data_IF_963324480098
#
_entry.id   IF_963324480098
#
_cell.length_a   1.000
_cell.length_b   1.000
_cell.length_c   1.000
_cell.angle_alpha   90.00
_cell.angle_beta   90.00
_cell.angle_gamma   90.00
#
_symmetry.space_group_name_H-M   'P 1'
#
loop_
_entity.id
_entity.type
_entity.pdbx_description
1 polymer ?
#
# COMPACT_ATOMS: atom_id res chain seq x y z
N UNK A 1 -59.83 77.04 44.65
CA UNK A 1 -59.39 75.81 45.67
C UNK A 1 -59.79 74.80 45.12
N UNK A 2 -59.07 73.62 44.22
CA UNK A 2 -58.83 72.34 44.69
C UNK A 2 -58.08 71.88 43.38
N UNK A 3 -56.86 71.12 44.21
CA UNK A 3 -55.88 70.76 43.40
C UNK A 3 -56.21 68.79 43.09
N UNK A 4 -56.52 68.27 42.04
CA UNK A 4 -56.50 66.93 41.18
C UNK A 4 -55.23 66.59 40.70
N UNK A 5 -53.86 65.98 42.04
CA UNK A 5 -52.56 65.56 41.23
C UNK A 5 -53.22 64.43 40.54
N UNK A 6 -52.61 64.25 39.07
CA UNK A 6 -52.65 63.59 37.79
C UNK A 6 -51.93 62.66 38.20
N UNK A 7 -51.96 61.00 38.68
CA UNK A 7 -50.60 60.14 38.53
C UNK A 7 -50.53 59.95 37.21
N UNK A 8 -48.71 60.21 36.80
CA UNK A 8 -48.47 59.40 35.98
C UNK A 8 -48.07 58.18 35.93
N UNK A 9 -49.09 57.55 35.30
CA UNK A 9 -48.98 56.35 34.54
C UNK A 9 -47.41 55.84 34.01
N UNK A 10 -46.24 55.42 34.67
CA UNK A 10 -45.04 54.86 33.65
C UNK A 10 -44.78 53.67 33.99
N UNK A 11 -45.14 52.66 33.24
CA UNK A 11 -44.48 51.38 33.28
C UNK A 11 -45.36 50.29 32.13
N UNK A 12 -45.17 50.28 30.86
CA UNK A 12 -45.30 49.35 29.73
C UNK A 12 -45.38 49.37 28.53
N UNK A 13 -44.08 50.67 28.06
CA UNK A 13 -44.30 50.97 26.67
C UNK A 13 -42.67 50.31 26.11
N UNK A 14 -41.97 48.55 26.69
CA UNK A 14 -41.14 48.40 26.60
C UNK A 14 -41.24 47.12 25.46
N UNK A 15 -42.34 46.85 25.39
CA UNK A 15 -42.88 45.33 24.75
C UNK A 15 -43.82 45.24 23.15
N UNK A 16 -44.03 46.92 22.64
CA UNK A 16 -44.84 46.68 21.58
C UNK A 16 -43.52 46.84 19.86
N UNK A 17 -42.77 46.25 20.08
CA UNK A 17 -41.85 45.62 18.68
C UNK A 17 -43.01 45.79 17.38
N UNK A 18 -42.74 46.58 16.78
CA UNK A 18 -43.81 46.58 15.52
C UNK A 18 -43.52 45.62 14.77
N UNK A 19 -44.70 44.81 14.49
CA UNK A 19 -44.25 43.52 13.85
C UNK A 19 -43.85 43.46 12.75
N UNK A 20 -42.33 43.13 12.70
CA UNK A 20 -41.44 42.76 11.35
C UNK A 20 -42.40 42.60 10.11
N UNK A 21 -42.63 43.15 9.22
CA UNK A 21 -43.07 42.80 7.86
C UNK A 21 -42.22 41.70 7.55
N UNK A 22 -43.57 40.79 6.91
CA UNK A 22 -43.11 39.30 6.83
C UNK A 22 -42.21 39.25 5.60
N UNK A 23 -42.37 39.88 4.86
CA UNK A 23 -41.02 40.28 3.55
C UNK A 23 -39.80 40.14 4.21
N UNK A 24 -39.49 41.16 5.13
CA UNK A 24 -38.08 41.64 6.28
C UNK A 24 -37.59 40.13 6.72
N UNK A 25 -38.65 39.26 7.36
CA UNK A 25 -38.51 37.90 7.37
C UNK A 25 -37.82 36.77 6.37
N UNK A 26 -38.78 37.16 5.50
CA UNK A 26 -38.34 35.90 4.10
C UNK A 26 -37.22 36.16 3.81
N UNK A 27 -36.35 37.72 3.68
CA UNK A 27 -35.44 38.14 3.36
C UNK A 27 -34.03 37.79 4.49
N UNK A 28 -34.48 38.11 5.81
CA UNK A 28 -33.57 37.73 6.43
C UNK A 28 -32.97 35.88 6.86
N UNK A 29 -34.74 35.06 6.28
CA UNK A 29 -33.69 33.95 6.63
C UNK A 29 -33.05 33.37 5.23
N UNK A 30 -33.30 34.36 4.00
CA UNK A 30 -32.83 33.63 2.84
C UNK A 30 -31.45 34.43 3.15
N UNK A 31 -30.90 35.62 3.78
CA UNK A 31 -29.73 36.26 4.31
C UNK A 31 -28.86 35.11 5.17
N UNK A 32 -29.23 34.44 5.85
CA UNK A 32 -28.86 33.69 7.03
C UNK A 32 -28.79 32.47 5.86
N UNK A 33 -29.22 31.81 5.20
CA UNK A 33 -28.80 30.36 4.50
C UNK A 33 -27.88 30.59 3.41
N UNK A 34 -27.96 32.43 2.56
CA UNK A 34 -26.63 32.63 1.98
C UNK A 34 -25.75 32.57 3.02
N UNK A 35 -25.61 33.32 3.97
CA UNK A 35 -23.98 33.51 4.51
C UNK A 35 -23.58 32.10 5.20
N UNK A 36 -24.87 31.01 5.72
CA UNK A 36 -23.97 29.72 6.07
C UNK A 36 -23.16 29.18 5.07
N UNK A 37 -24.32 29.07 3.70
CA UNK A 37 -23.61 28.47 1.88
C UNK A 37 -22.41 28.87 2.19
N UNK A 38 -21.90 30.23 2.36
CA UNK A 38 -20.73 31.05 1.87
C UNK A 38 -19.62 30.44 2.89
N UNK A 39 -20.16 30.14 4.72
CA UNK A 39 -19.29 30.44 5.31
C UNK A 39 -19.36 28.54 5.06
N UNK A 40 -19.82 27.85 4.69
CA UNK A 40 -19.44 26.27 4.36
C UNK A 40 -18.54 26.42 3.42
N UNK A 41 -18.37 27.15 2.14
CA UNK A 41 -17.76 27.20 0.91
C UNK A 41 -16.59 27.67 1.63
N UNK A 42 -15.97 28.70 2.29
CA UNK A 42 -15.09 29.27 2.57
C UNK A 42 -14.39 27.99 3.82
N UNK A 43 -15.30 27.16 4.37
CA UNK A 43 -14.63 26.22 5.81
C UNK A 43 -13.86 24.78 4.52
N UNK A 44 -14.59 24.49 3.28
CA UNK A 44 -14.13 23.13 2.83
C UNK A 44 -13.19 24.02 1.45
N UNK A 45 -13.04 25.25 0.99
CA UNK A 45 -11.89 25.85 0.29
C UNK A 45 -10.80 26.56 1.16
N UNK A 46 -11.02 26.75 2.09
CA UNK A 46 -9.75 27.75 2.12
C UNK A 46 -9.57 27.17 3.90
N UNK A 47 -10.25 26.35 4.70
CA UNK A 47 -9.62 25.35 6.22
C UNK A 47 -9.22 24.17 5.70
N UNK A 48 -10.18 23.40 4.84
CA UNK A 48 -10.20 21.84 4.94
C UNK A 48 -9.60 21.61 3.65
N UNK A 49 -9.00 22.91 2.64
CA UNK A 49 -8.60 22.17 1.30
C UNK A 49 -7.57 21.90 1.56
N UNK A 50 -6.47 21.13 2.53
CA UNK A 50 -5.66 20.88 2.28
C UNK A 50 -5.79 19.29 2.94
N UNK A 51 -6.56 19.14 3.62
CA UNK A 51 -7.08 18.00 4.39
C UNK A 51 -7.99 16.88 2.88
N UNK A 52 -8.72 17.67 1.99
CA UNK A 52 -9.35 17.27 1.19
C UNK A 52 -8.75 16.99 -0.16
N UNK A 53 -7.76 17.43 -0.67
CA UNK A 53 -6.95 17.47 -1.19
C UNK A 53 -5.73 16.11 -1.04
N UNK A 54 -5.53 16.03 0.36
CA UNK A 54 -4.78 15.51 0.43
C UNK A 54 -5.59 13.87 0.54
N UNK A 55 -7.00 13.89 0.86
CA UNK A 55 -7.53 12.70 0.60
C UNK A 55 -7.79 12.22 -0.22
N UNK A 56 -7.94 13.00 -1.68
CA UNK A 56 -8.35 13.28 -3.32
C UNK A 56 -6.65 12.56 -3.65
N UNK A 57 -6.23 12.92 -3.58
CA UNK A 57 -4.47 12.57 -3.63
C UNK A 57 -4.28 10.93 -3.34
N UNK A 58 -4.29 10.71 -2.17
CA UNK A 58 -4.33 9.58 -1.50
C UNK A 58 -5.28 8.59 -2.05
N UNK A 59 -6.41 8.71 -2.81
CA UNK A 59 -7.28 8.14 -3.49
C UNK A 59 -7.22 7.93 -5.21
N UNK A 60 -6.38 8.82 -5.94
CA UNK A 60 -5.68 9.00 -7.13
C UNK A 60 -4.47 8.34 -7.26
N UNK A 61 -3.45 8.22 -6.33
CA UNK A 61 -2.04 8.47 -6.48
C UNK A 61 -1.76 6.58 -5.81
N UNK A 62 -1.33 5.89 -6.63
CA UNK A 62 -0.95 4.23 -6.36
C UNK A 62 0.58 4.68 -5.89
N UNK A 63 0.92 4.13 -4.88
CA UNK A 63 2.60 3.85 -4.70
C UNK A 63 2.59 2.84 -4.68
N UNK A 64 3.46 2.02 -5.92
CA UNK A 64 4.21 1.04 -5.89
C UNK A 64 5.73 1.04 -5.25
N UNK A 65 6.20 0.06 -4.73
CA UNK A 65 7.32 -0.09 -4.17
C UNK A 65 8.59 -0.64 -5.51
N UNK A 66 9.70 0.26 -5.80
CA UNK A 66 10.70 -1.02 -6.76
C UNK A 66 11.48 -1.42 -6.30
N UNK A 67 11.20 -3.11 -5.85
CA UNK A 67 12.41 -3.58 -4.96
C UNK A 67 14.02 -3.30 -5.72
N UNK A 68 14.51 -3.19 -4.48
CA UNK A 68 16.30 -3.45 -5.08
C UNK A 68 16.42 -4.85 -5.25
N UNK A 69 17.48 -4.95 -6.05
CA UNK A 69 17.69 -6.33 -6.20
C UNK A 69 18.98 -6.14 -4.63
N UNK A 70 18.62 -7.49 -3.99
CA UNK A 70 20.06 -7.77 -3.23
C UNK A 70 21.25 -7.71 -3.92
N UNK A 71 22.43 -7.70 -3.71
CA UNK A 71 23.97 -7.93 -3.96
C UNK A 71 23.92 -8.88 -3.71
N UNK A 72 24.84 -10.07 -4.98
CA UNK A 72 25.30 -11.28 -5.21
C UNK A 72 25.99 -11.91 -4.78
N UNK A 73 26.17 -12.69 -4.22
CA UNK A 73 27.99 -13.50 -3.41
C UNK A 73 28.23 -14.27 -4.60
N UNK A 74 29.36 -14.13 -4.76
CA UNK A 74 30.35 -14.73 -5.58
C UNK A 74 31.49 -15.78 -4.47
N UNK A 75 32.35 -16.68 -5.19
CA UNK A 75 32.92 -17.42 -4.74
C UNK A 75 34.41 -16.56 -4.88
N UNK A 76 35.74 -17.17 -4.77
CA UNK A 76 36.68 -16.58 -5.72
C UNK A 76 36.98 -16.46 -6.81
N UNK A 77 35.96 -17.58 -8.15
CA UNK A 77 36.52 -17.45 -9.15
C UNK A 77 35.15 -17.16 -9.66
N UNK A 78 34.48 -16.20 -9.06
CA UNK A 78 33.27 -15.65 -9.85
C UNK A 78 32.01 -16.42 -10.01
N UNK A 79 32.04 -17.58 -9.43
CA UNK A 79 31.05 -18.26 -9.10
C UNK A 79 30.24 -18.05 -8.65
N UNK A 80 28.18 -18.02 -9.18
CA UNK A 80 27.53 -17.18 -8.09
C UNK A 80 26.93 -18.35 -7.10
N UNK A 81 27.22 -17.91 -5.44
CA UNK A 81 27.03 -18.71 -4.46
C UNK A 81 25.45 -18.15 -3.97
N UNK A 82 24.94 -17.06 -4.36
CA UNK A 82 23.82 -16.78 -4.39
C UNK A 82 23.08 -15.42 -5.19
N UNK A 83 22.22 -15.27 -5.40
CA UNK A 83 21.10 -14.65 -5.94
C UNK A 83 20.13 -14.06 -5.94
N UNK A 84 19.54 -12.76 -6.29
CA UNK A 84 18.18 -12.33 -6.44
C UNK A 84 17.44 -12.48 -7.47
N UNK A 85 16.77 -12.81 -7.39
CA UNK A 85 15.71 -13.15 -8.84
C UNK A 85 13.88 -12.69 -8.95
N UNK A 86 13.35 -11.89 -9.67
CA UNK A 86 12.41 -10.93 -9.89
C UNK A 86 11.31 -12.68 -8.91
N UNK A 87 10.35 -12.29 -8.52
CA UNK A 87 9.59 -12.96 -8.03
C UNK A 87 8.38 -12.26 -7.68
N UNK A 88 6.84 -12.97 -7.21
CA UNK A 88 5.94 -12.44 -6.68
C UNK A 88 5.19 -12.95 -5.68
N UNK A 89 4.36 -11.91 -5.01
CA UNK A 89 3.76 -12.47 -4.18
C UNK A 89 2.16 -12.31 -4.45
N UNK A 90 1.33 -13.61 -4.24
CA UNK A 90 0.20 -13.63 -4.72
C UNK A 90 -1.16 -13.17 -3.49
N UNK A 91 -1.55 -12.17 -3.42
CA UNK A 91 -2.46 -11.74 -2.58
C UNK A 91 -3.99 -11.58 -3.05
N UNK A 92 -5.18 -12.30 -2.53
CA UNK A 92 -6.66 -11.95 -2.12
C UNK A 92 -7.47 -11.00 -1.64
N UNK A 93 -7.96 -9.95 -2.17
CA UNK A 93 -9.27 -9.29 -1.88
C UNK A 93 -10.53 -10.03 -1.56
N UNK A 94 -10.82 -10.49 -0.68
CA UNK A 94 -11.82 -11.80 -0.74
C UNK A 94 -13.29 -10.97 -1.09
N UNK A 95 -13.80 -9.68 -0.70
CA UNK A 95 -14.99 -8.96 -1.07
C UNK A 95 -14.76 -8.76 -2.55
N UNK A 96 -13.98 -8.76 -3.28
CA UNK A 96 -13.73 -8.38 -4.42
C UNK A 96 -14.00 -10.17 -5.69
N UNK A 97 -13.81 -11.22 -4.57
CA UNK A 97 -13.80 -12.65 -5.36
C UNK A 97 -15.25 -12.90 -5.69
N UNK A 98 -15.45 -12.79 -7.05
CA UNK A 98 -17.01 -13.39 -7.44
C UNK A 98 -17.17 -14.87 -7.51
N UNK A 99 -16.41 -15.47 -7.73
CA UNK A 99 -16.46 -16.85 -7.75
C UNK A 99 -15.25 -17.83 -7.17
N UNK A 100 -15.78 -17.78 -6.01
CA UNK A 100 -14.65 -18.21 -4.90
C UNK A 100 -14.03 -20.07 -5.49
N UNK A 101 -15.21 -20.50 -5.84
CA UNK A 101 -14.42 -22.08 -6.45
C UNK A 101 -13.05 -22.12 -7.41
N UNK A 102 -14.10 -21.22 -8.56
CA UNK A 102 -13.34 -21.55 -9.70
C UNK A 102 -11.73 -20.38 -9.08
N UNK A 103 -11.74 -19.35 -8.50
CA UNK A 103 -10.80 -18.65 -7.89
C UNK A 103 -9.50 -19.63 -7.14
N UNK A 104 -10.43 -20.54 -5.98
CA UNK A 104 -9.36 -21.26 -5.16
C UNK A 104 -8.45 -21.99 -5.88
N UNK A 105 -9.52 -22.91 -7.18
CA UNK A 105 -9.03 -23.61 -8.10
C UNK A 105 -7.99 -23.35 -8.57
N UNK A 106 -7.57 -22.17 -9.35
CA UNK A 106 -6.45 -21.38 -10.03
C UNK A 106 -5.62 -21.01 -9.08
N UNK A 107 -5.38 -20.86 -8.05
CA UNK A 107 -4.42 -20.55 -6.90
C UNK A 107 -4.20 -21.55 -6.58
N UNK A 108 -4.70 -22.38 -6.20
CA UNK A 108 -4.13 -24.16 -5.64
C UNK A 108 -3.16 -24.39 -7.08
N UNK A 109 -3.80 -24.34 -8.07
CA UNK A 109 -2.53 -24.98 -9.12
C UNK A 109 -1.59 -24.17 -9.45
N UNK A 110 -1.59 -22.95 -9.16
CA UNK A 110 -0.40 -22.01 -9.46
C UNK A 110 0.54 -21.97 -8.13
N UNK A 111 0.13 -21.98 -6.65
CA UNK A 111 0.83 -21.89 -5.77
C UNK A 111 1.39 -23.49 -4.89
N UNK A 112 0.24 -24.23 -5.61
CA UNK A 112 0.91 -25.64 -4.91
C UNK A 112 -0.05 -25.55 -3.90
N UNK A 113 -0.54 -24.62 -2.82
CA UNK A 113 -1.22 -24.47 -1.76
C UNK A 113 -2.42 -25.36 -1.17
N UNK A 114 -2.36 -26.25 -0.38
CA UNK A 114 -3.01 -27.46 0.35
C UNK A 114 -4.78 -26.14 0.05
N UNK A 115 -5.94 -27.33 -0.32
CA UNK A 115 -7.52 -26.26 -1.22
C UNK A 115 -8.34 -25.68 -0.02
N UNK A 116 -7.71 -26.67 1.16
CA UNK A 116 -8.80 -26.45 2.59
C UNK A 116 -8.01 -24.87 2.77
N UNK A 117 -6.82 -24.91 2.92
CA UNK A 117 -6.39 -23.47 3.23
C UNK A 117 -5.77 -22.55 2.27
N UNK A 118 -6.47 -22.23 1.01
CA UNK A 118 -6.61 -21.66 0.64
C UNK A 118 -7.83 -21.05 0.39
N UNK A 119 -8.94 -22.00 0.33
CA UNK A 119 -10.44 -21.69 0.68
C UNK A 119 -10.43 -20.75 1.83
N UNK A 120 -9.77 -21.10 2.86
CA UNK A 120 -9.70 -20.48 4.17
C UNK A 120 -9.54 -18.91 4.01
N UNK A 121 -8.31 -18.87 3.48
CA UNK A 121 -8.04 -17.53 3.20
C UNK A 121 -8.96 -16.26 2.42
N UNK A 122 -9.26 -16.86 1.41
CA UNK A 122 -10.59 -16.25 0.69
C UNK A 122 -11.42 -16.13 1.00
N UNK A 123 -12.06 -16.84 2.18
CA UNK A 123 -13.56 -16.59 2.38
C UNK A 123 -13.51 -15.92 3.87
N UNK A 124 -12.14 -14.80 4.12
CA UNK A 124 -11.46 -14.26 4.91
C UNK A 124 -12.36 -13.00 5.18
N UNK A 125 -12.59 -12.18 6.11
CA UNK A 125 -13.00 -10.92 6.29
C UNK A 125 -11.81 -9.77 5.74
N UNK A 126 -10.74 -10.05 5.31
CA UNK A 126 -9.98 -9.31 4.85
C UNK A 126 -10.28 -8.37 3.49
N UNK A 127 -9.54 -7.11 3.41
CA UNK A 127 -9.10 -6.67 2.17
C UNK A 127 -8.11 -6.88 1.33
N UNK A 128 -7.02 -7.35 2.41
CA UNK A 128 -5.76 -7.82 1.82
C UNK A 128 -5.11 -9.29 2.44
N UNK A 129 -5.04 -10.33 1.72
CA UNK A 129 -4.73 -11.67 2.05
C UNK A 129 -3.70 -12.39 1.15
N UNK A 130 -2.57 -12.28 1.93
CA UNK A 130 -1.48 -13.12 1.42
C UNK A 130 -1.64 -14.61 1.20
N UNK A 131 -1.63 -14.95 0.10
CA UNK A 131 -2.41 -16.45 -0.65
C UNK A 131 -0.99 -17.14 -0.27
N UNK A 132 -0.18 -16.80 -1.48
CA UNK A 132 1.50 -17.20 -1.32
C UNK A 132 2.49 -16.01 -1.45
N UNK A 133 3.38 -15.93 -1.05
CA UNK A 133 4.45 -14.86 -0.70
C UNK A 133 5.66 -15.67 -2.11
N UNK A 134 6.56 -15.34 -2.73
CA UNK A 134 7.52 -15.48 -3.33
C UNK A 134 7.19 -16.73 -4.57
N UNK A 135 6.47 -16.55 -5.42
CA UNK A 135 6.07 -17.47 -6.33
C UNK A 135 6.88 -17.18 -7.44
N UNK A 136 7.00 -18.17 -8.19
CA UNK A 136 8.05 -17.82 -9.46
C UNK A 136 7.43 -17.00 -10.06
N UNK A 137 7.95 -15.91 -10.95
CA UNK A 137 7.27 -15.46 -12.46
C UNK A 137 6.59 -16.01 -13.21
N UNK A 138 6.51 -17.11 -13.73
CA UNK A 138 6.39 -17.47 -14.92
C UNK A 138 4.73 -18.56 -14.29
N UNK A 139 4.57 -18.75 -12.79
CA UNK A 139 3.66 -19.04 -12.31
C UNK A 139 2.42 -18.34 -12.03
N UNK A 140 2.94 -16.74 -11.71
CA UNK A 140 2.16 -15.75 -11.21
C UNK A 140 1.94 -15.27 -12.82
N UNK A 141 2.58 -15.41 -13.65
CA UNK A 141 1.96 -14.64 -14.66
C UNK A 141 1.07 -15.55 -15.68
N UNK A 142 1.16 -16.62 -15.08
CA UNK A 142 0.12 -18.08 -16.12
C UNK A 142 -1.18 -17.46 -15.30
N UNK A 143 -1.02 -17.06 -13.55
CA UNK A 143 -2.35 -17.07 -13.23
C UNK A 143 -3.04 -15.63 -13.06
N UNK A 144 -2.25 -14.34 -13.61
CA UNK A 144 -2.67 -13.32 -13.88
C UNK A 144 -3.37 -13.07 -15.32
N UNK A 145 -3.01 -13.85 -16.41
CA UNK A 145 -3.66 -13.98 -17.71
C UNK A 145 -5.01 -14.53 -17.42
N UNK A 146 -5.49 -15.40 -16.03
CA UNK A 146 -6.96 -15.62 -16.04
C UNK A 146 -7.67 -14.16 -15.58
N UNK A 147 -7.34 -13.29 -15.07
CA UNK A 147 -7.86 -11.98 -15.33
C UNK A 147 -9.06 -12.06 -13.48
N UNK A 148 -8.54 -13.15 -12.80
CA UNK A 148 -9.85 -13.10 -11.68
C UNK A 148 -9.95 -12.39 -10.87
N UNK A 149 -11.04 -11.59 -10.75
CA UNK A 149 -11.48 -11.17 -9.76
C UNK A 149 -11.15 -10.89 -8.62
N UNK A 150 -10.52 -10.12 -7.79
CA UNK A 150 -9.89 -10.09 -6.64
C UNK A 150 -8.40 -10.74 -5.94
N UNK A 151 -8.12 -11.30 -7.14
CA UNK A 151 -6.28 -11.70 -7.48
C UNK A 151 -5.50 -10.76 -7.35
N UNK A 152 -4.20 -10.24 -6.50
CA UNK A 152 -3.48 -9.11 -6.49
C UNK A 152 -2.00 -9.83 -7.15
N UNK A 153 -1.21 -9.19 -7.57
CA UNK A 153 -0.04 -9.65 -7.44
C UNK A 153 0.91 -8.43 -7.42
N UNK A 154 1.75 -8.52 -6.05
CA UNK A 154 3.14 -8.04 -5.36
C UNK A 154 4.15 -8.03 -6.10
N UNK A 155 5.13 -7.39 -6.75
CA UNK A 155 6.17 -7.33 -7.21
C UNK A 155 7.09 -7.46 -5.67
N UNK A 156 8.05 -8.45 -5.86
CA UNK A 156 8.85 -9.37 -4.87
C UNK A 156 10.06 -9.63 -5.27
N UNK A 157 11.04 -10.39 -4.30
CA UNK A 157 12.38 -10.56 -4.65
C UNK A 157 12.55 -11.71 -4.02
N UNK A 158 13.41 -12.94 -4.50
CA UNK A 158 13.20 -14.45 -4.02
C UNK A 158 14.95 -14.75 -3.80
N UNK A 159 15.53 -14.53 -2.80
CA UNK A 159 17.09 -15.55 -2.82
C UNK A 159 17.36 -16.98 -3.16
N UNK A 160 18.17 -17.39 -3.75
CA UNK A 160 18.12 -18.01 -4.86
C UNK A 160 19.60 -18.64 -4.85
N UNK A 161 19.63 -19.96 -4.25
CA UNK A 161 21.26 -20.66 -4.09
C UNK A 161 21.43 -22.10 -5.25
N UNK A 162 22.21 -21.23 -5.89
CA UNK A 162 22.33 -22.35 -6.95
C UNK A 162 22.98 -23.95 -6.69
N UNK A 163 23.61 -23.70 -5.64
CA UNK A 163 24.14 -24.89 -4.95
C UNK A 163 23.69 -25.42 -3.64
N UNK A 164 22.18 -25.13 -3.69
CA UNK A 164 21.14 -25.67 -2.57
C UNK A 164 22.12 -25.28 -1.23
N UNK A 165 22.66 -26.30 -0.40
CA UNK A 165 22.89 -26.47 1.04
C UNK A 165 24.41 -25.75 1.11
N UNK A 166 25.08 -26.04 -0.22
CA UNK A 166 26.82 -25.64 0.03
C UNK A 166 26.80 -24.50 0.58
N UNK A 167 28.21 -24.31 1.58
CA UNK A 167 28.36 -23.03 2.20
C UNK A 167 27.17 -22.48 3.21
N UNK A 168 25.85 -23.10 3.45
CA UNK A 168 25.12 -22.49 4.22
C UNK A 168 25.18 -21.93 5.41
N UNK A 169 26.34 -23.01 6.07
CA UNK A 169 26.35 -22.16 7.11
C UNK A 169 27.50 -20.75 7.30
N UNK A 170 27.42 -20.87 6.50
CA UNK A 170 28.82 -19.30 6.00
C UNK A 170 28.09 -18.41 5.42
N UNK A 171 27.55 -18.83 3.96
CA UNK A 171 26.70 -18.10 3.15
C UNK A 171 25.32 -17.40 4.30
N UNK A 172 24.13 -18.24 5.50
CA UNK A 172 23.41 -17.61 5.93
C UNK A 172 22.12 -17.86 5.15
N UNK A 173 21.16 -17.21 5.60
CA UNK A 173 19.50 -17.32 4.90
C UNK A 173 19.20 -16.08 4.88
N UNK A 174 18.07 -15.62 3.60
CA UNK A 174 17.36 -14.32 4.46
C UNK A 174 16.15 -14.68 4.50
N UNK A 175 15.03 -14.07 5.34
CA UNK A 175 13.52 -14.08 5.24
C UNK A 175 13.03 -13.65 4.21
N UNK A 176 11.79 -13.94 4.19
CA UNK A 176 10.76 -13.68 2.99
C UNK A 176 10.71 -11.64 2.34
N UNK A 177 11.40 -11.08 3.74
CA UNK A 177 11.03 -10.16 3.77
C UNK A 177 12.82 -9.18 2.90
N UNK A 178 13.39 -10.17 2.89
CA UNK A 178 15.14 -10.32 1.80
C UNK A 178 15.87 -9.39 2.97
N UNK A 179 15.35 -9.43 4.65
CA UNK A 179 16.34 -9.26 5.94
C UNK A 179 17.53 -10.69 5.70
N UNK A 180 18.58 -10.41 6.14
CA UNK A 180 19.91 -11.38 6.22
C UNK A 180 19.40 -12.32 7.96
N UNK A 181 19.28 -13.29 8.09
CA UNK A 181 19.07 -13.99 9.41
C UNK A 181 20.43 -14.09 9.77
N UNK A 182 21.24 -15.05 9.22
CA UNK A 182 22.60 -15.97 9.74
C UNK A 182 23.47 -15.86 8.46
N UNK A 183 24.78 -15.89 8.76
CA UNK A 183 25.94 -15.77 8.01
C UNK A 183 26.53 -14.89 7.70
N UNK A 184 27.17 -14.72 6.30
CA UNK A 184 27.08 -13.48 5.97
C UNK A 184 26.09 -12.47 5.23
N UNK A 185 24.94 -13.16 5.00
CA UNK A 185 24.14 -12.78 4.11
C UNK A 185 23.52 -11.62 5.93
N UNK A 186 23.70 -12.00 7.00
CA UNK A 186 23.68 -10.96 8.24
C UNK A 186 24.58 -9.93 8.08
N UNK A 187 25.60 -10.53 7.96
CA UNK A 187 26.95 -9.40 8.73
C UNK A 187 26.83 -8.74 7.57
N UNK A 188 26.47 -8.99 6.54
CA UNK A 188 26.57 -7.54 5.25
C UNK A 188 25.49 -7.03 4.83
N UNK A 189 24.33 -6.98 5.48
CA UNK A 189 22.86 -7.11 5.72
C UNK A 189 22.46 -5.56 4.89
N UNK A 190 23.38 -4.49 5.65
CA UNK A 190 23.24 -3.36 5.09
C UNK A 190 24.30 -3.07 3.78
N UNK A 191 24.93 -3.71 3.25
CA UNK A 191 25.46 -3.44 1.81
C UNK A 191 24.48 -4.42 0.97
N UNK A 192 24.41 -5.60 1.17
CA UNK A 192 23.60 -6.54 0.07
C UNK A 192 21.87 -6.22 -0.10
N UNK A 193 21.19 -5.14 0.85
CA UNK A 193 20.05 -4.98 0.64
C UNK A 193 19.65 -4.28 -0.75
N UNK A 194 20.82 -3.05 -0.20
CA UNK A 194 20.06 -1.92 -1.48
C UNK A 194 19.29 -1.24 -0.77
N UNK A 195 18.87 -0.08 -1.25
CA UNK A 195 17.54 0.87 -1.02
C UNK A 195 16.29 0.81 -2.33
N UNK A 196 15.09 0.66 -1.68
CA UNK A 196 13.75 -0.19 -2.75
C UNK A 196 13.77 1.73 -2.93
N UNK A 197 12.99 1.49 -4.30
CA UNK A 197 12.80 2.75 -5.08
C UNK A 197 11.11 2.95 -5.03
N UNK A 198 10.63 4.38 -5.25
CA UNK A 198 9.19 4.21 -5.50
C UNK A 198 8.33 4.83 -7.29
N UNK A 199 7.50 4.07 -7.17
CA UNK A 199 6.99 4.43 -8.41
C UNK A 199 5.51 5.31 -8.00
N UNK A 200 5.18 6.20 -7.87
CA UNK A 200 3.79 7.17 -7.56
C UNK A 200 3.06 7.35 -8.99
N UNK A 201 2.29 6.82 -9.07
CA UNK A 201 1.72 7.02 -10.52
C UNK A 201 0.04 7.58 -10.58
N UNK A 202 -0.90 8.54 -10.79
CA UNK A 202 -2.68 8.69 -11.04
C UNK A 202 -2.95 7.83 -11.29
N UNK A 203 -4.10 7.28 -11.10
CA UNK A 203 -4.67 6.24 -11.05
C UNK A 203 -6.38 7.13 -11.55
N UNK A 204 -6.78 6.71 -12.74
CA UNK A 204 -8.28 6.63 -12.53
C UNK A 204 -9.61 5.91 -11.54
N UNK A 205 -10.54 5.81 -11.76
CA UNK A 205 -11.46 5.37 -11.24
C UNK A 205 -11.75 3.81 -11.14
N UNK A 206 -11.91 4.38 -12.69
CA UNK A 206 -11.41 2.61 -13.48
C UNK A 206 -10.60 1.02 -13.07
N UNK A 207 -9.19 2.30 -12.52
CA UNK A 207 -7.82 1.38 -12.53
C UNK A 207 -6.92 1.92 -13.20
N UNK A 208 -7.57 2.23 -14.55
CA UNK A 208 -6.50 2.74 -15.52
C UNK A 208 -5.46 3.72 -15.03
N UNK A 209 -4.27 4.06 -15.82
CA UNK A 209 -3.41 4.98 -15.47
C UNK A 209 -4.09 6.51 -16.20
N UNK A 210 -3.59 7.30 -15.99
CA UNK A 210 -4.13 8.87 -16.18
C UNK A 210 -2.86 9.28 -17.79
N UNK A 211 -3.20 8.82 -18.73
CA UNK A 211 -1.99 9.97 -19.45
C UNK A 211 -1.85 10.71 -19.13
N UNK A 212 -0.55 11.62 -18.63
CA UNK A 212 -0.38 12.86 -17.98
C UNK A 212 -0.58 13.09 -16.59
N UNK A 213 -1.15 12.11 -15.99
CA UNK A 213 -1.54 12.57 -14.71
C UNK A 213 -0.09 12.40 -14.06
N UNK A 214 -0.33 12.77 -12.20
CA UNK A 214 1.13 12.71 -11.81
C UNK A 214 1.83 11.41 -12.03
N UNK A 215 3.23 11.01 -11.99
CA UNK A 215 4.22 10.47 -12.35
C UNK A 215 5.40 10.88 -11.47
N UNK A 216 5.54 10.50 -10.53
CA UNK A 216 6.90 10.19 -9.62
C UNK A 216 7.78 8.75 -9.65
N UNK A 217 8.71 9.03 -10.16
CA UNK A 217 9.64 8.03 -10.29
C UNK A 217 10.72 7.87 -9.45
N UNK A 218 11.34 7.26 -8.29
CA UNK A 218 12.43 6.77 -7.74
C UNK A 218 13.37 5.91 -7.86
N UNK A 219 14.28 5.41 -8.69
CA UNK A 219 14.96 4.31 -9.22
C UNK A 219 15.32 3.73 -8.18
N UNK A 220 15.12 2.25 -7.52
CA UNK A 220 15.87 1.26 -6.70
C UNK A 220 17.45 1.63 -6.94
N UNK A 221 17.96 1.21 -5.95
CA UNK A 221 19.14 1.53 -5.80
C UNK A 221 19.98 0.00 -5.44
N UNK A 222 20.29 -0.85 -6.18
CA UNK A 222 20.69 -2.39 -5.79
C UNK A 222 21.87 -2.19 -4.59
N UNK A 223 21.60 -3.59 -4.35
CA UNK A 223 23.02 -3.62 -3.41
C UNK A 223 23.85 -3.88 -3.61
N UNK A 224 25.16 -3.67 -2.89
CA UNK A 224 26.40 -4.06 -3.78
C UNK A 224 27.14 -5.74 -3.68
N UNK A 225 27.58 -6.03 -4.53
CA UNK A 225 28.16 -7.55 -4.64
C UNK A 225 29.57 -7.74 -3.62
N UNK A 226 29.52 -9.00 -3.50
CA UNK A 226 30.59 -9.16 -2.70
C UNK A 226 31.22 -10.44 -2.85
N UNK A 227 32.45 -10.79 -3.44
CA UNK A 227 33.30 -11.80 -3.90
C UNK A 227 34.07 -12.00 -2.70
N UNK A 228 34.03 -13.59 -2.32
CA UNK A 228 34.24 -14.42 -1.01
C UNK A 228 35.91 -14.55 -1.58
N UNK A 229 36.37 -15.55 -0.40
CA UNK A 229 37.62 -16.02 -0.79
C UNK A 229 37.06 -18.08 -1.00
N UNK A 230 36.14 -18.14 -0.57
CA UNK A 230 35.25 -19.39 -0.59
C UNK A 230 35.98 -20.01 -2.07
N UNK A 231 36.03 -21.02 -2.67
CA UNK A 231 35.90 -22.47 -3.26
C UNK A 231 34.97 -23.22 -3.45
N UNK A 232 34.07 -23.25 -4.48
CA UNK A 232 32.73 -24.16 -4.49
C UNK A 232 33.27 -25.82 -4.65
N UNK A 233 34.46 -25.84 -5.39
CA UNK A 233 35.11 -27.00 -5.42
C UNK A 233 35.31 -27.89 -4.11
N UNK A 234 36.26 -26.61 -3.71
CA UNK A 234 37.09 -27.04 -2.32
C UNK A 234 36.15 -27.18 -1.36
N UNK A 235 34.86 -26.59 -1.42
CA UNK A 235 33.95 -26.24 -0.44
C UNK A 235 33.22 -27.53 -0.41
N UNK A 236 32.82 -28.15 -1.51
CA UNK A 236 32.13 -29.33 -2.03
C UNK A 236 32.85 -30.91 -1.26
N UNK A 237 34.06 -30.39 -2.04
CA UNK A 237 34.90 -31.70 -1.39
C UNK A 237 34.91 -31.97 0.14
N UNK A 238 35.20 -31.12 1.08
CA UNK A 238 35.13 -30.92 2.51
C UNK A 238 34.08 -31.45 2.55
N UNK A 239 32.81 -30.97 2.35
CA UNK A 239 31.23 -31.27 2.65
C UNK A 239 31.18 -32.74 2.37
N UNK A 240 31.16 -33.50 1.26
CA UNK A 240 31.32 -34.66 0.60
C UNK A 240 32.53 -35.64 1.46
N UNK A 241 33.23 -35.10 2.37
CA UNK A 241 34.02 -35.90 3.75
C UNK A 241 33.55 -36.30 4.57
N UNK A 242 33.02 -34.87 5.37
CA UNK A 242 32.41 -35.21 6.19
C UNK A 242 31.19 -36.20 6.36
#
# INVERSE_FOLDING_TARGET
MHNTRSRKNSSTEWLTGTPLPRRNVVMGCIGLGLAAGVYRLADYQIVNAGKLRERADARRLLAQTLYAKRGTIYDRNGNVLTSSVECRNIAVNPQLVEDVDKTVSALVKATGIDKKTCRKLVDSDGTWVYIKRQVDEDDAAALEKKNLPGVLFEQAMKRVYPYGNLASQVLGVVNVDNDGLTGLEKQYNKLLTGTNGSLVRERARDGSYIAGGAYKKVAAVDGVDIVTTLDVNIQRAAEDAL
#
